data_IF_329340270700
#
_entry.id   IF_329340270700
#
_cell.length_a   1.000
_cell.length_b   1.000
_cell.length_c   1.000
_cell.angle_alpha   90.00
_cell.angle_beta   90.00
_cell.angle_gamma   90.00
#
_symmetry.space_group_name_H-M   'P 1'
#
loop_
_entity.id
_entity.type
_entity.pdbx_description
1 polymer ?
#
# COMPACT_ATOMS: atom_id res chain seq x y z
N UNK A 1 -31.86 -14.89 22.15
CA UNK A 1 -31.35 -14.31 21.19
C UNK A 1 -29.25 -14.50 20.78
N UNK A 2 -29.25 -14.52 19.91
CA UNK A 2 -27.86 -15.28 19.91
C UNK A 2 -26.83 -13.38 19.04
N UNK A 3 -25.93 -13.50 19.99
CA UNK A 3 -25.40 -12.25 19.94
C UNK A 3 -24.10 -12.67 18.85
N UNK A 4 -24.34 -12.03 17.82
CA UNK A 4 -23.12 -11.94 16.65
C UNK A 4 -21.82 -11.91 16.72
N UNK A 5 -20.70 -12.90 16.64
CA UNK A 5 -19.42 -12.67 16.78
C UNK A 5 -18.99 -11.80 16.22
N UNK A 6 -19.81 -11.06 15.17
CA UNK A 6 -18.76 -9.88 14.09
C UNK A 6 -19.05 -8.97 14.85
N UNK A 7 -17.43 -7.74 15.46
CA UNK A 7 -18.17 -6.94 16.08
C UNK A 7 -18.33 -5.95 14.46
N UNK A 8 -18.03 -4.57 14.36
CA UNK A 8 -18.21 -3.36 13.83
C UNK A 8 -17.46 -3.95 12.64
N UNK A 9 -17.99 -3.94 11.75
CA UNK A 9 -16.81 -4.05 10.35
C UNK A 9 -16.00 -2.79 10.25
N UNK A 10 -14.53 -2.86 10.00
CA UNK A 10 -13.60 -1.81 9.82
C UNK A 10 -14.43 -0.67 8.93
N UNK A 11 -14.34 0.79 9.23
CA UNK A 11 -14.15 1.49 8.36
C UNK A 11 -13.46 1.73 7.81
N UNK A 12 -13.12 1.04 6.10
CA UNK A 12 -12.30 0.95 5.46
C UNK A 12 -12.52 2.18 4.71
N UNK A 13 -12.73 3.36 5.13
CA UNK A 13 -12.79 4.24 3.82
C UNK A 13 -11.73 4.86 3.88
N UNK A 14 -11.42 4.37 1.82
CA UNK A 14 -10.78 4.91 1.29
C UNK A 14 -10.13 6.39 1.16
N UNK A 15 -9.11 6.87 1.92
CA UNK A 15 -8.33 7.77 1.42
C UNK A 15 -7.88 8.34 0.16
N UNK A 16 -8.58 9.41 -0.40
CA UNK A 16 -7.76 10.07 -1.49
C UNK A 16 -6.24 10.90 -1.29
N UNK A 17 -5.32 10.48 -1.89
CA UNK A 17 -3.98 11.68 -1.80
C UNK A 17 -3.70 11.54 -3.65
N UNK A 18 -3.26 12.90 -3.68
CA UNK A 18 -2.46 13.04 -4.57
C UNK A 18 -0.91 13.28 -4.24
N UNK A 19 -0.42 13.03 -5.06
CA UNK A 19 0.90 12.93 -5.10
C UNK A 19 1.75 13.55 -6.39
N UNK A 20 2.82 14.01 -6.49
CA UNK A 20 3.68 14.57 -7.68
C UNK A 20 5.14 13.53 -7.44
N UNK A 21 5.54 13.04 -8.99
CA UNK A 21 6.15 11.77 -8.96
C UNK A 21 7.36 12.60 -9.69
N UNK A 22 8.60 12.64 -9.24
CA UNK A 22 9.68 13.02 -10.32
C UNK A 22 9.54 12.48 -11.89
N UNK A 23 9.73 13.27 -13.28
CA UNK A 23 9.30 12.43 -15.01
C UNK A 23 9.95 11.15 -14.81
N UNK A 24 11.70 10.91 -13.79
CA UNK A 24 12.02 9.88 -14.33
C UNK A 24 11.61 8.30 -13.56
N UNK A 25 10.85 8.99 -12.25
CA UNK A 25 10.35 7.48 -11.39
C UNK A 25 9.06 7.31 -11.85
N UNK A 26 7.89 8.56 -12.89
CA UNK A 26 7.11 8.01 -13.54
C UNK A 26 7.22 7.07 -14.89
N UNK A 27 8.20 7.67 -15.78
CA UNK A 27 8.62 6.11 -16.75
C UNK A 27 9.19 5.20 -16.35
N UNK A 28 9.91 5.33 -15.19
CA UNK A 28 10.06 3.94 -14.68
C UNK A 28 9.43 2.70 -14.21
N UNK A 29 8.26 3.61 -13.85
CA UNK A 29 6.85 2.59 -13.26
C UNK A 29 6.17 2.58 -14.40
N UNK A 30 6.15 3.32 -15.93
CA UNK A 30 5.30 3.28 -17.00
C UNK A 30 5.92 1.56 -17.83
N UNK A 31 7.15 1.74 -17.43
CA UNK A 31 8.05 0.84 -17.95
C UNK A 31 7.58 -0.80 -16.99
N UNK A 32 7.84 -0.21 -15.84
CA UNK A 32 7.72 -1.60 -15.10
C UNK A 32 6.37 -1.95 -15.37
N UNK A 33 5.12 -1.18 -15.13
CA UNK A 33 3.86 -1.83 -15.41
C UNK A 33 3.93 -2.52 -17.09
N UNK A 34 4.58 -1.99 -18.34
CA UNK A 34 4.79 -2.74 -19.40
C UNK A 34 4.67 -4.05 -19.27
N UNK A 35 6.62 -4.54 -18.58
CA UNK A 35 6.66 -5.66 -18.39
C UNK A 35 5.98 -6.60 -17.63
N UNK A 36 5.47 -6.25 -16.14
CA UNK A 36 4.83 -7.24 -15.58
C UNK A 36 3.41 -7.26 -15.90
N UNK A 37 2.40 -6.10 -16.88
CA UNK A 37 1.85 -6.87 -17.66
C UNK A 37 1.58 -7.63 -18.65
N UNK A 38 2.92 -7.55 -19.34
CA UNK A 38 3.31 -8.61 -20.74
C UNK A 38 3.82 -9.96 -19.70
N UNK A 39 4.13 -10.11 -18.85
CA UNK A 39 4.45 -11.76 -18.23
C UNK A 39 3.57 -11.98 -17.91
N UNK A 40 2.06 -11.33 -17.55
CA UNK A 40 0.82 -11.88 -16.95
C UNK A 40 -0.70 -12.02 -17.90
N UNK A 41 0.36 -11.82 -19.09
CA UNK A 41 -0.98 -11.31 -20.48
C UNK A 41 -1.98 -10.68 -20.12
N UNK A 42 -1.97 -9.66 -18.96
CA UNK A 42 -3.15 -8.54 -18.98
C UNK A 42 -2.60 -6.86 -19.62
N UNK A 43 -1.91 -6.80 -20.45
CA UNK A 43 -1.35 -5.61 -21.14
C UNK A 43 -0.68 -4.90 -20.26
N UNK A 44 -0.54 -3.28 -20.45
CA UNK A 44 0.50 -2.39 -20.02
C UNK A 44 -0.46 -2.28 -18.58
N UNK A 45 0.11 -1.93 -17.22
CA UNK A 45 -0.48 -1.59 -16.25
C UNK A 45 -0.39 0.00 -16.17
N UNK A 46 -1.37 0.57 -15.52
CA UNK A 46 -1.39 1.81 -15.16
C UNK A 46 -0.53 2.02 -14.10
N UNK A 47 0.91 2.77 -14.30
CA UNK A 47 1.81 3.11 -12.98
C UNK A 47 0.55 3.35 -11.64
N UNK A 48 -0.22 4.20 -11.76
CA UNK A 48 -1.32 4.24 -10.58
C UNK A 48 -1.72 3.19 -9.47
N UNK A 49 -1.94 2.03 -10.27
CA UNK A 49 -2.23 0.83 -10.01
C UNK A 49 -1.13 -0.20 -8.91
N UNK A 50 0.18 0.38 -9.68
CA UNK A 50 1.67 0.03 -8.64
C UNK A 50 1.70 0.48 -7.53
N UNK A 51 1.45 1.77 -7.56
CA UNK A 51 2.12 2.23 -6.31
C UNK A 51 1.45 1.84 -5.19
N UNK A 52 -0.24 1.69 -4.58
CA UNK A 52 -0.50 0.83 -3.69
C UNK A 52 -0.27 -0.38 -2.97
N UNK A 53 0.00 -1.28 -4.19
CA UNK A 53 0.28 -2.63 -3.85
C UNK A 53 2.01 -2.26 -3.12
N UNK A 54 2.93 -1.81 -3.89
CA UNK A 54 3.88 -1.77 -3.82
C UNK A 54 4.70 -0.60 -2.36
N UNK A 55 3.49 0.07 -1.78
CA UNK A 55 3.75 0.51 -0.62
C UNK A 55 3.14 0.41 0.70
N UNK A 56 2.18 -0.76 0.20
CA UNK A 56 2.11 -2.03 1.13
C UNK A 56 2.74 -3.08 1.31
N UNK A 57 3.60 -3.46 0.47
CA UNK A 57 5.14 -4.05 0.13
C UNK A 57 5.76 -3.51 1.26
N UNK A 58 6.33 -2.65 0.67
CA UNK A 58 7.51 -2.07 1.50
C UNK A 58 6.86 -1.70 2.75
N UNK A 59 6.12 -1.34 3.02
CA UNK A 59 5.39 -1.37 4.54
C UNK A 59 5.64 -2.61 5.43
N UNK A 60 5.17 -3.13 4.85
CA UNK A 60 4.73 -4.69 5.28
C UNK A 60 6.11 -5.29 5.64
N UNK A 61 7.26 -5.13 4.87
CA UNK A 61 8.57 -5.79 4.91
C UNK A 61 9.49 -4.87 5.61
N UNK A 62 9.41 -3.81 5.93
CA UNK A 62 10.47 -3.03 6.41
C UNK A 62 10.30 -3.34 7.88
N UNK A 63 11.20 -3.93 8.62
CA UNK A 63 11.93 -4.46 9.23
C UNK A 63 12.38 -2.99 10.67
N UNK A 64 12.60 -2.19 10.06
CA UNK A 64 12.78 -1.10 11.28
C UNK A 64 12.05 -0.15 11.20
N UNK A 65 11.20 -0.27 10.30
CA UNK A 65 9.68 0.60 10.50
C UNK A 65 9.05 -0.35 11.65
N UNK A 66 9.06 -1.42 11.42
CA UNK A 66 7.81 -2.46 12.45
C UNK A 66 8.62 -2.50 13.57
N UNK A 67 9.48 -2.26 14.29
CA UNK A 67 10.53 -1.66 15.31
C UNK A 67 9.88 -0.69 15.83
N UNK A 68 10.30 0.16 15.26
CA UNK A 68 9.41 1.77 15.45
C UNK A 68 7.92 2.01 15.91
N UNK A 69 7.27 1.32 15.20
CA UNK A 69 5.66 1.54 15.29
C UNK A 69 5.79 0.26 16.62
N UNK A 70 6.35 -0.32 16.96
CA UNK A 70 6.14 -1.65 17.96
C UNK A 70 6.39 -0.79 19.54
N UNK A 71 7.31 0.07 19.60
CA UNK A 71 7.82 0.77 20.18
C UNK A 71 6.84 2.32 20.82
N UNK A 72 6.36 3.25 19.11
CA UNK A 72 5.40 3.88 19.68
C UNK A 72 4.44 3.59 20.56
N UNK A 73 3.57 2.40 19.86
CA UNK A 73 2.98 2.02 20.76
C UNK A 73 2.66 1.23 21.62
N UNK A 74 3.48 1.12 22.37
CA UNK A 74 4.23 0.72 24.45
C UNK A 74 4.36 1.99 24.68
N UNK A 75 4.67 3.15 24.21
CA UNK A 75 4.79 4.85 25.15
C UNK A 75 3.24 4.92 25.11
N UNK A 76 3.11 4.86 26.92
CA UNK A 76 2.02 5.72 27.08
C UNK A 76 1.78 7.20 27.07
N UNK A 77 0.78 7.15 25.83
CA UNK A 77 0.46 8.78 25.47
C UNK A 77 0.54 9.46 26.79
N UNK A 78 1.39 10.87 26.97
CA UNK A 78 1.17 11.95 27.74
C UNK A 78 -0.44 12.47 27.85
#
# INVERSE_FOLDING_TARGET
MTKLKLGPLPDDKPVKLTVELPAALHRDLVAYGEILGSESGQGAIDPARLIVPMLERFIATDRGFSKARKLDRKAPNP
#
